data_IF_447754975788
#
_entry.id   IF_447754975788
#
_cell.length_a   1.000
_cell.length_b   1.000
_cell.length_c   1.000
_cell.angle_alpha   90.00
_cell.angle_beta   90.00
_cell.angle_gamma   90.00
#
_symmetry.space_group_name_H-M   'P 1'
#
loop_
_entity.id
_entity.type
_entity.pdbx_description
1 polymer ?
#
# COMPACT_ATOMS: atom_id res chain seq x y z
N UNK A 1 -43.26 20.52 23.23
CA UNK A 1 -43.97 19.21 23.24
C UNK A 1 -44.77 19.28 24.13
N UNK A 2 -46.02 19.15 24.42
CA UNK A 2 -46.66 18.97 25.88
C UNK A 2 -45.74 18.67 26.94
N UNK A 3 -45.81 19.00 27.98
CA UNK A 3 -45.30 18.28 29.71
C UNK A 3 -46.23 17.61 30.11
N UNK A 4 -46.07 16.21 31.31
CA UNK A 4 -46.77 16.04 31.95
C UNK A 4 -47.48 16.26 32.79
N UNK A 5 -46.73 17.52 33.26
CA UNK A 5 -47.56 18.70 33.72
C UNK A 5 -48.75 19.49 33.29
N UNK A 6 -48.52 20.08 31.95
CA UNK A 6 -49.68 20.73 31.28
C UNK A 6 -50.84 19.54 30.62
N UNK A 7 -50.80 18.31 30.59
CA UNK A 7 -51.37 17.24 30.29
C UNK A 7 -52.02 17.07 31.27
N UNK A 8 -51.50 17.43 32.79
CA UNK A 8 -52.84 17.10 34.16
C UNK A 8 -53.60 18.56 34.34
N UNK A 9 -52.80 19.45 33.94
CA UNK A 9 -53.83 20.27 33.95
C UNK A 9 -54.46 20.84 33.12
N UNK A 10 -54.62 20.15 32.10
CA UNK A 10 -55.42 20.16 30.93
C UNK A 10 -56.73 19.64 31.11
N UNK A 11 -56.21 17.91 31.89
CA UNK A 11 -57.35 16.83 32.11
C UNK A 11 -58.55 17.79 33.62
N UNK A 12 -57.81 18.41 34.07
CA UNK A 12 -58.18 19.03 35.42
C UNK A 12 -59.39 20.99 35.24
N UNK A 13 -58.85 20.92 34.39
CA UNK A 13 -59.52 22.31 33.49
C UNK A 13 -60.53 21.57 32.45
N UNK A 14 -60.94 21.17 31.87
CA UNK A 14 -61.92 19.99 31.25
C UNK A 14 -63.00 19.15 32.54
N UNK A 15 -62.42 19.23 33.65
CA UNK A 15 -63.51 18.58 34.39
C UNK A 15 -63.39 17.60 34.37
N UNK A 16 -62.82 16.36 33.61
CA UNK A 16 -62.91 14.91 34.04
C UNK A 16 -62.60 14.37 35.09
N UNK A 17 -63.31 13.28 35.96
CA UNK A 17 -63.83 12.60 37.05
C UNK A 17 -63.75 11.17 36.65
N UNK A 18 -63.37 10.63 37.06
CA UNK A 18 -63.43 8.99 37.50
C UNK A 18 -62.53 8.33 36.33
N UNK A 19 -63.26 7.65 35.20
CA UNK A 19 -63.29 6.82 34.05
C UNK A 19 -62.83 7.17 33.42
N UNK A 20 -63.25 8.74 32.55
CA UNK A 20 -63.18 9.68 31.54
C UNK A 20 -61.61 10.27 31.71
N UNK A 21 -61.05 10.71 33.27
CA UNK A 21 -60.29 11.16 33.50
C UNK A 21 -59.27 10.14 32.82
N UNK A 22 -58.90 8.54 33.51
CA UNK A 22 -57.95 7.88 33.42
C UNK A 22 -58.19 7.61 31.74
N UNK A 23 -58.84 7.47 30.94
CA UNK A 23 -59.15 7.19 29.32
C UNK A 23 -58.17 8.41 28.79
N UNK A 24 -58.86 9.57 28.83
CA UNK A 24 -57.59 10.62 28.30
C UNK A 24 -56.59 10.94 28.75
N UNK A 25 -56.42 11.11 30.16
CA UNK A 25 -55.03 10.48 30.38
C UNK A 25 -53.59 9.54 30.06
N UNK A 26 -54.34 8.39 29.77
CA UNK A 26 -53.78 7.65 28.78
C UNK A 26 -53.33 7.59 27.44
N UNK A 27 -54.79 7.96 26.71
CA UNK A 27 -54.62 8.62 25.17
C UNK A 27 -53.75 9.53 25.15
N UNK A 28 -53.40 10.77 25.97
CA UNK A 28 -52.09 11.70 25.58
C UNK A 28 -50.94 11.51 26.26
N UNK A 29 -50.96 10.36 27.39
CA UNK A 29 -49.60 9.43 27.36
C UNK A 29 -49.02 8.71 26.26
N UNK A 30 -49.78 7.78 25.62
CA UNK A 30 -50.31 7.67 24.13
C UNK A 30 -49.41 8.43 23.29
N UNK A 31 -49.99 9.24 23.09
CA UNK A 31 -49.32 10.24 22.00
C UNK A 31 -48.17 11.34 22.03
N UNK A 32 -47.89 11.53 23.36
CA UNK A 32 -46.41 12.03 23.66
C UNK A 32 -45.36 11.12 23.74
N UNK A 33 -45.47 10.01 24.12
CA UNK A 33 -44.77 8.38 23.65
C UNK A 33 -44.30 8.14 22.67
N UNK A 34 -45.00 8.30 21.47
CA UNK A 34 -45.05 7.97 19.88
C UNK A 34 -44.67 9.38 19.31
N UNK A 35 -44.81 10.84 19.73
CA UNK A 35 -44.30 12.20 19.25
C UNK A 35 -42.88 11.98 19.50
N UNK A 36 -42.82 11.55 21.25
CA UNK A 36 -41.10 11.13 21.26
C UNK A 36 -40.60 10.21 21.10
N UNK A 37 -41.06 9.50 20.79
CA UNK A 37 -40.21 8.17 19.61
C UNK A 37 -40.16 8.65 18.41
N UNK A 38 -40.72 9.09 17.86
CA UNK A 38 -40.80 10.27 16.48
C UNK A 38 -39.98 10.61 16.31
N UNK A 39 -39.62 11.24 17.39
CA UNK A 39 -38.63 12.66 17.76
C UNK A 39 -37.25 12.04 17.70
N UNK A 40 -37.14 11.07 18.69
CA UNK A 40 -35.86 9.91 18.78
C UNK A 40 -35.31 9.73 17.33
N UNK A 41 -36.28 8.95 16.51
CA UNK A 41 -36.27 8.38 15.44
C UNK A 41 -36.00 8.84 14.45
N UNK A 42 -36.35 10.44 14.46
CA UNK A 42 -36.07 11.12 13.35
C UNK A 42 -34.80 12.05 13.88
N UNK A 43 -33.94 11.92 14.83
CA UNK A 43 -33.05 13.02 15.21
C UNK A 43 -31.37 11.83 14.77
N UNK A 44 -32.13 10.70 15.17
CA UNK A 44 -31.12 9.31 14.89
C UNK A 44 -31.00 9.66 13.67
N UNK A 45 -31.87 9.30 12.65
CA UNK A 45 -32.14 9.26 11.35
C UNK A 45 -31.12 10.38 10.89
N UNK A 46 -31.20 11.56 11.31
CA UNK A 46 -30.80 12.77 10.86
C UNK A 46 -28.95 12.61 11.49
N UNK A 47 -28.63 12.32 12.67
CA UNK A 47 -27.50 12.24 12.80
C UNK A 47 -26.70 10.85 11.94
N UNK A 48 -27.26 10.17 12.15
CA UNK A 48 -26.90 9.18 10.91
C UNK A 48 -26.61 9.29 9.50
N UNK A 49 -27.53 10.31 8.97
CA UNK A 49 -27.76 10.66 7.65
C UNK A 49 -26.19 11.92 7.50
N UNK A 50 -26.08 12.33 8.43
CA UNK A 50 -24.58 13.58 8.54
C UNK A 50 -23.60 12.54 9.16
N UNK A 51 -23.50 12.15 9.60
CA UNK A 51 -22.09 11.26 9.44
C UNK A 51 -21.75 10.27 8.68
N UNK A 52 -22.38 9.34 8.07
CA UNK A 52 -22.74 8.82 6.63
C UNK A 52 -22.29 10.13 5.28
N UNK A 53 -22.67 11.04 5.60
CA UNK A 53 -21.78 12.22 4.63
C UNK A 53 -20.78 12.85 4.86
N UNK A 54 -20.37 12.51 6.52
CA UNK A 54 -19.14 13.09 6.62
C UNK A 54 -18.03 12.08 6.25
N UNK A 55 -18.75 10.93 6.31
CA UNK A 55 -17.57 10.19 5.93
C UNK A 55 -17.47 9.51 4.51
N UNK A 56 -17.98 10.16 4.02
CA UNK A 56 -18.35 9.73 2.60
C UNK A 56 -17.41 10.79 1.68
N UNK A 57 -17.65 12.41 2.35
CA UNK A 57 -16.81 13.50 2.06
C UNK A 57 -15.30 13.47 2.47
N UNK A 58 -15.12 12.50 3.76
CA UNK A 58 -13.80 12.23 4.01
C UNK A 58 -13.09 11.29 3.27
N UNK A 59 -13.85 10.32 2.94
CA UNK A 59 -13.30 9.30 1.80
C UNK A 59 -13.02 10.00 0.48
N UNK A 60 -13.58 10.68 -0.41
CA UNK A 60 -13.66 11.50 -1.42
C UNK A 60 -12.62 12.58 -1.29
N UNK A 61 -11.88 13.42 0.04
CA UNK A 61 -10.79 13.77 0.37
C UNK A 61 -9.04 13.06 0.33
N UNK A 62 -9.31 12.16 1.03
CA UNK A 62 -8.04 10.93 0.72
C UNK A 62 -8.36 10.38 -0.20
N UNK A 63 -9.29 9.98 -1.15
CA UNK A 63 -8.87 9.66 -2.63
C UNK A 63 -8.41 10.65 -3.40
N UNK A 64 -8.80 11.64 -3.36
CA UNK A 64 -8.19 12.83 -3.67
C UNK A 64 -7.15 13.10 -3.78
N UNK A 65 -6.39 13.44 -2.82
CA UNK A 65 -5.33 13.02 -1.69
C UNK A 65 -4.20 12.30 -2.31
N UNK A 66 -4.57 11.18 -2.32
CA UNK A 66 -3.81 9.82 -2.67
C UNK A 66 -3.76 9.80 -4.21
N UNK A 67 -4.77 9.83 -5.25
CA UNK A 67 -4.55 10.22 -6.72
C UNK A 67 -3.85 11.69 -7.12
N UNK A 68 -3.69 12.47 -6.14
CA UNK A 68 -2.28 13.58 -6.21
C UNK A 68 -1.31 13.46 -5.80
N UNK A 69 -1.37 12.62 -4.85
CA UNK A 69 0.06 12.27 -4.30
C UNK A 69 0.92 10.73 -5.75
N UNK A 70 -0.17 10.21 -5.92
CA UNK A 70 0.58 9.33 -7.36
C UNK A 70 0.95 10.22 -8.38
N UNK A 71 0.12 10.89 -8.81
CA UNK A 71 0.15 11.97 -10.15
C UNK A 71 1.89 12.80 -10.06
N UNK A 72 1.90 13.20 -8.67
CA UNK A 72 3.17 13.71 -8.06
C UNK A 72 4.43 13.29 -8.19
N UNK A 73 4.25 11.33 -7.98
CA UNK A 73 5.35 10.77 -7.77
C UNK A 73 5.34 9.89 -9.47
N UNK A 74 4.18 10.44 -10.08
CA UNK A 74 4.42 9.64 -12.09
C UNK A 74 5.18 10.96 -12.73
N UNK A 75 5.18 12.43 -12.28
CA UNK A 75 5.47 13.58 -13.18
C UNK A 75 6.91 13.44 -12.37
N UNK A 76 7.36 13.09 -11.10
CA UNK A 76 8.59 12.99 -10.47
C UNK A 76 9.50 12.05 -11.26
N UNK A 77 8.87 10.73 -10.76
CA UNK A 77 9.67 9.78 -11.71
C UNK A 77 9.88 10.11 -13.79
N UNK A 78 8.82 10.95 -14.21
CA UNK A 78 9.08 11.17 -15.47
C UNK A 78 10.08 12.10 -16.06
N UNK A 79 9.91 13.25 -14.86
CA UNK A 79 11.30 13.69 -14.51
C UNK A 79 12.42 13.75 -14.48
N UNK A 80 12.82 12.68 -13.54
CA UNK A 80 13.81 11.91 -13.08
C UNK A 80 14.37 10.88 -14.82
N UNK A 81 13.58 10.22 -15.22
CA UNK A 81 13.38 9.77 -16.42
C UNK A 81 14.16 10.30 -17.65
N UNK A 82 13.72 11.64 -17.63
CA UNK A 82 14.04 12.49 -18.72
C UNK A 82 15.30 12.79 -18.36
N UNK A 83 15.81 13.68 -17.28
CA UNK A 83 17.14 14.06 -16.47
C UNK A 83 18.33 12.55 -16.70
N UNK A 84 17.77 11.42 -17.12
CA UNK A 84 19.06 10.29 -16.80
C UNK A 84 18.85 10.45 -18.29
N UNK A 85 18.13 10.00 -19.02
CA UNK A 85 18.11 10.15 -20.59
C UNK A 85 18.75 10.95 -21.32
N UNK A 86 18.76 12.36 -20.78
CA UNK A 86 19.76 13.73 -20.63
C UNK A 86 21.20 13.62 -20.47
N UNK A 87 21.19 12.98 -19.93
CA UNK A 87 22.18 12.92 -18.65
C UNK A 87 23.03 11.84 -19.47
N UNK A 88 22.25 10.82 -20.39
CA UNK A 88 22.95 9.54 -20.77
C UNK A 88 23.58 10.09 -22.37
N UNK A 89 22.37 10.83 -23.17
CA UNK A 89 22.92 11.12 -24.27
C UNK A 89 23.79 12.52 -24.68
N UNK A 90 23.88 13.47 -23.51
CA UNK A 90 25.08 14.59 -23.81
C UNK A 90 26.29 13.27 -23.09
N UNK A 91 26.12 12.11 -23.15
CA UNK A 91 27.81 11.41 -22.17
C UNK A 91 28.16 11.83 -21.10
N UNK A 92 27.59 12.24 -20.22
CA UNK A 92 28.27 12.52 -18.63
C UNK A 92 28.33 11.03 -17.75
N UNK A 93 26.61 10.41 -18.77
CA UNK A 93 26.78 9.00 -17.97
C UNK A 93 27.16 8.47 -18.94
N UNK A 94 28.26 7.22 -18.83
CA UNK A 94 28.59 6.33 -19.80
C UNK A 94 27.96 5.47 -19.74
N UNK A 95 26.95 5.12 -21.06
CA UNK A 95 26.76 3.68 -20.90
C UNK A 95 27.77 2.69 -21.15
N UNK A 96 28.25 2.17 -19.90
CA UNK A 96 29.14 1.33 -20.15
C UNK A 96 28.94 0.20 -20.59
N UNK A 97 28.32 -0.56 -22.04
CA UNK A 97 28.39 -1.47 -22.23
C UNK A 97 30.10 -2.18 -22.57
N UNK A 98 30.82 -3.05 -20.86
CA UNK A 98 31.96 -3.51 -21.24
C UNK A 98 31.83 -3.65 -22.40
N UNK A 99 32.80 -3.96 -22.42
CA UNK A 99 33.69 -4.23 -23.56
C UNK A 99 33.32 -3.98 -24.88
N UNK A 100 34.03 -3.00 -25.81
CA UNK A 100 34.47 -3.47 -27.35
C UNK A 100 35.23 -1.96 -28.32
N UNK A 101 36.47 -2.55 -27.72
CA UNK A 101 37.05 -1.53 -29.01
C UNK A 101 37.79 -3.20 -29.73
N UNK A 102 37.60 -3.19 -30.91
CA UNK A 102 37.89 -4.25 -32.00
C UNK A 102 37.06 -5.37 -32.38
N UNK A 103 36.41 -4.82 -33.30
CA UNK A 103 36.28 -5.80 -34.09
C UNK A 103 35.46 -7.22 -34.30
N UNK A 104 34.20 -7.64 -34.54
CA UNK A 104 34.05 -8.41 -35.13
C UNK A 104 32.48 -9.11 -35.56
N UNK A 105 31.96 -9.05 -36.42
CA UNK A 105 30.33 -9.21 -36.68
C UNK A 105 30.31 -10.84 -36.36
N UNK A 106 29.17 -11.02 -35.37
CA UNK A 106 28.48 -11.81 -35.62
C UNK A 106 27.59 -11.64 -34.13
N UNK A 107 26.21 -11.63 -34.50
CA UNK A 107 24.76 -11.56 -33.70
C UNK A 107 24.82 -12.99 -32.63
N UNK A 108 24.34 -12.29 -31.75
CA UNK A 108 23.47 -13.57 -31.47
C UNK A 108 23.43 -14.71 -30.35
N UNK A 109 24.42 -14.53 -28.68
CA UNK A 109 24.21 -15.12 -27.50
C UNK A 109 24.38 -14.21 -26.53
N UNK A 110 23.52 -14.03 -26.04
CA UNK A 110 23.59 -13.19 -24.38
C UNK A 110 24.26 -14.97 -23.64
N UNK A 111 25.20 -14.72 -23.36
CA UNK A 111 26.15 -15.85 -22.69
C UNK A 111 24.99 -16.08 -21.36
N UNK A 112 25.12 -17.14 -20.53
CA UNK A 112 23.93 -17.54 -19.94
C UNK A 112 24.88 -17.27 -18.18
N UNK A 113 24.35 -16.54 -17.48
CA UNK A 113 25.20 -15.93 -16.46
C UNK A 113 25.03 -16.99 -15.46
N UNK A 114 26.69 -17.56 -15.03
CA UNK A 114 26.84 -18.14 -14.26
C UNK A 114 25.94 -18.19 -12.74
N UNK A 115 25.15 -19.72 -12.01
CA UNK A 115 24.60 -19.55 -10.93
C UNK A 115 24.91 -18.99 -9.82
N UNK A 116 24.84 -18.40 -8.52
CA UNK A 116 25.36 -18.67 -7.31
C UNK A 116 25.60 -20.00 -6.78
N UNK A 117 26.87 -20.15 -5.79
CA UNK A 117 26.69 -21.65 -4.74
C UNK A 117 25.56 -21.49 -3.98
N UNK A 118 25.15 -22.82 -4.01
CA UNK A 118 23.99 -22.74 -3.08
C UNK A 118 24.16 -23.65 -1.69
N UNK A 119 25.07 -23.29 -0.49
CA UNK A 119 25.92 -23.88 0.60
C UNK A 119 24.47 -25.52 0.61
N UNK A 120 24.75 -26.28 0.78
CA UNK A 120 24.53 -27.15 1.33
C UNK A 120 22.87 -28.10 0.37
N UNK A 121 23.37 -27.61 -1.23
CA UNK A 121 22.94 -28.27 -2.32
C UNK A 121 24.12 -28.36 -3.13
N UNK A 122 25.12 -27.38 -3.22
CA UNK A 122 25.67 -27.49 -5.02
C UNK A 122 27.07 -28.23 -3.75
N UNK A 123 27.97 -29.11 -4.48
CA UNK A 123 29.01 -29.64 -4.45
C UNK A 123 29.94 -29.04 -4.64
N UNK A 124 31.00 -28.21 -3.73
CA UNK A 124 31.30 -26.85 -3.75
C UNK A 124 32.55 -27.39 -4.92
N UNK A 125 33.04 -28.47 -5.13
CA UNK A 125 34.44 -29.02 -5.89
C UNK A 125 33.66 -28.96 -7.47
N UNK A 126 32.77 -29.35 -7.47
CA UNK A 126 31.99 -29.37 -9.15
C UNK A 126 31.84 -28.35 -9.45
N UNK A 127 31.02 -27.23 -8.07
CA UNK A 127 30.46 -26.33 -8.95
C UNK A 127 31.80 -25.42 -8.77
N UNK A 128 33.30 -25.17 -8.14
CA UNK A 128 34.03 -24.13 -8.50
C UNK A 128 34.46 -25.01 -10.17
N UNK A 129 34.93 -26.16 -10.24
CA UNK A 129 35.11 -26.62 -11.37
C UNK A 129 34.24 -25.52 -12.99
N UNK A 130 33.03 -25.71 -12.71
CA UNK A 130 31.99 -25.10 -13.42
C UNK A 130 32.69 -23.06 -13.43
N UNK A 131 32.98 -22.91 -12.41
CA UNK A 131 33.21 -21.48 -12.54
C UNK A 131 34.62 -21.20 -13.19
N UNK A 132 35.60 -22.17 -13.13
CA UNK A 132 36.61 -21.82 -13.55
C UNK A 132 36.31 -22.06 -15.45
N UNK A 133 35.72 -23.46 -15.86
CA UNK A 133 35.31 -23.25 -17.25
C UNK A 133 34.68 -22.32 -17.77
N UNK A 134 33.34 -21.83 -16.96
CA UNK A 134 33.29 -20.42 -17.20
C UNK A 134 33.74 -19.44 -17.17
N UNK A 135 34.92 -19.18 -16.29
CA UNK A 135 35.87 -17.63 -16.19
C UNK A 135 36.78 -17.70 -17.68
N UNK A 136 37.39 -18.89 -17.97
CA UNK A 136 38.25 -19.53 -19.08
C UNK A 136 37.39 -18.78 -20.51
N UNK A 137 35.85 -19.72 -20.51
CA UNK A 137 35.30 -19.31 -21.71
C UNK A 137 34.84 -18.04 -22.10
N UNK A 138 34.93 -17.42 -21.05
CA UNK A 138 34.38 -15.75 -20.62
C UNK A 138 35.62 -14.59 -20.95
N UNK A 139 36.81 -15.37 -20.97
CA UNK A 139 38.31 -14.54 -21.40
C UNK A 139 38.55 -14.02 -19.71
N UNK A 140 37.75 -14.23 -18.52
CA UNK A 140 37.97 -13.78 -17.36
C UNK A 140 39.67 -13.59 -17.01
N UNK A 141 40.58 -12.63 -16.44
CA UNK A 141 42.11 -12.18 -16.12
C UNK A 141 41.31 -13.17 -14.83
N UNK A 142 43.00 -13.72 -14.48
CA UNK A 142 42.85 -14.45 -13.16
C UNK A 142 42.87 -13.13 -11.79
N UNK A 143 43.48 -12.47 -12.26
CA UNK A 143 43.36 -11.64 -11.27
C UNK A 143 42.15 -11.30 -10.61
N UNK A 144 41.09 -10.90 -11.70
CA UNK A 144 39.10 -11.06 -10.88
C UNK A 144 39.18 -12.17 -10.67
N UNK A 145 39.48 -13.59 -10.86
CA UNK A 145 38.60 -14.36 -10.26
C UNK A 145 38.55 -14.62 -8.73
N UNK A 146 39.40 -14.49 -8.12
CA UNK A 146 38.95 -14.02 -6.44
C UNK A 146 37.31 -13.22 -6.24
N UNK A 147 37.86 -12.03 -6.74
CA UNK A 147 37.08 -11.36 -6.61
C UNK A 147 35.22 -11.36 -6.93
N UNK A 148 35.17 -11.93 -8.04
CA UNK A 148 34.19 -12.51 -8.82
C UNK A 148 33.51 -13.69 -7.78
N UNK A 149 34.75 -14.73 -7.35
CA UNK A 149 33.95 -16.18 -6.82
C UNK A 149 33.52 -15.68 -5.58
N UNK A 150 34.27 -15.00 -4.73
CA UNK A 150 33.83 -14.31 -3.53
C UNK A 150 32.27 -13.84 -3.13
N UNK A 151 31.73 -13.23 -4.60
CA UNK A 151 30.52 -12.60 -5.02
C UNK A 151 29.47 -13.94 -5.47
N UNK A 152 30.06 -14.49 -5.88
CA UNK A 152 28.92 -16.06 -6.19
C UNK A 152 28.96 -17.04 -4.73
N UNK A 153 29.63 -17.34 -4.33
CA UNK A 153 29.83 -18.16 -2.76
C UNK A 153 28.78 -17.42 -1.90
N UNK A 154 27.93 -18.63 -1.20
CA UNK A 154 26.86 -18.00 0.13
C UNK A 154 27.06 -18.69 1.15
N UNK A 155 27.06 -18.50 2.28
CA UNK A 155 26.88 -19.20 3.35
C UNK A 155 28.21 -19.59 3.89
N UNK A 156 28.62 -21.00 4.39
CA UNK A 156 29.91 -20.98 5.04
C UNK A 156 30.91 -21.31 4.08
N UNK A 157 30.44 -21.71 2.79
CA UNK A 157 31.73 -21.74 1.99
C UNK A 157 32.17 -20.00 1.66
N UNK A 158 31.46 -19.11 1.90
CA UNK A 158 32.01 -17.65 1.55
C UNK A 158 32.71 -17.01 3.06
N UNK A 159 31.91 -17.90 4.07
CA UNK A 159 32.91 -17.24 5.52
C UNK A 159 34.15 -18.26 5.72
N UNK A 160 34.33 -19.30 5.12
CA UNK A 160 35.36 -20.01 4.85
C UNK A 160 36.76 -19.05 3.68
N UNK A 161 36.08 -19.09 2.60
CA UNK A 161 36.78 -17.93 2.07
C UNK A 161 37.33 -16.56 2.63
N UNK A 162 36.86 -16.10 3.14
CA UNK A 162 37.42 -14.77 3.70
C UNK A 162 37.85 -14.76 5.23
N UNK A 163 37.94 -15.42 5.20
CA UNK A 163 39.39 -16.53 6.75
C UNK A 163 40.40 -17.09 5.89
N UNK A 164 40.85 -16.91 4.65
CA UNK A 164 42.19 -17.42 4.10
C UNK A 164 42.72 -16.21 3.67
#
# INVERSE_FOLDING_TARGET
>A
MATIEEIVKKVDLLGYRGEKRVEYLKQEFKLLEESQAREKKAEAESQAREKKEEAERQERKEEADRKEKLELEKIKLDAEMKLLKAKIEAGIIKNEPDGSSARSSDAGAKHPKLPNFQDGRDDLDIWLTRFERFAESNGWSRERWSSSLCALLTGRALDCYGRL
#
